data_IF_823998826611
#
_entry.id   IF_823998826611
#
_cell.length_a   1.000
_cell.length_b   1.000
_cell.length_c   1.000
_cell.angle_alpha   90.00
_cell.angle_beta   90.00
_cell.angle_gamma   90.00
#
_symmetry.space_group_name_H-M   'P 1'
#
loop_
_entity.id
_entity.type
_entity.pdbx_description
1 polymer ?
#
# COMPACT_ATOMS: atom_id res chain seq x y z
N UNK A 1 -30.19 -18.39 -1.27
CA UNK A 1 -29.28 -17.12 -1.68
C UNK A 1 -27.70 -17.46 -1.48
N UNK A 2 -26.90 -17.81 -2.15
CA UNK A 2 -25.88 -17.74 -2.10
C UNK A 2 -25.25 -16.86 -2.22
N UNK A 3 -24.38 -15.66 -1.47
CA UNK A 3 -24.17 -14.65 -1.62
C UNK A 3 -22.80 -14.77 -2.00
N UNK A 4 -22.46 -14.36 -3.53
CA UNK A 4 -21.49 -14.35 -4.17
C UNK A 4 -19.88 -13.83 -3.64
N UNK A 5 -19.14 -14.99 -2.87
CA UNK A 5 -18.24 -14.87 -2.33
C UNK A 5 -17.29 -13.85 -3.10
N UNK A 6 -17.34 -13.26 -4.15
CA UNK A 6 -16.41 -12.48 -4.70
C UNK A 6 -17.00 -11.12 -3.98
N UNK A 7 -18.66 -11.24 -3.79
CA UNK A 7 -19.12 -9.46 -3.64
C UNK A 7 -18.24 -8.50 -2.77
N UNK A 8 -17.78 -9.85 -1.21
CA UNK A 8 -16.95 -9.10 -0.44
C UNK A 8 -15.70 -8.27 -0.56
N UNK A 9 -14.78 -9.11 -1.93
CA UNK A 9 -13.67 -8.58 -2.25
C UNK A 9 -14.10 -7.09 -2.89
N UNK A 10 -15.40 -7.24 -3.83
CA UNK A 10 -15.67 -5.91 -4.79
C UNK A 10 -15.96 -4.92 -3.67
N UNK A 11 -16.67 -4.84 -2.68
CA UNK A 11 -17.04 -4.19 -1.76
C UNK A 11 -15.96 -3.35 -0.83
N UNK A 12 -14.37 -4.58 -0.07
CA UNK A 12 -13.54 -4.15 0.21
C UNK A 12 -12.68 -3.56 -0.41
N UNK A 13 -12.77 -3.72 -1.73
CA UNK A 13 -12.13 -3.00 -2.69
C UNK A 13 -12.53 -1.12 -3.02
N UNK A 14 -13.47 -1.05 -3.19
CA UNK A 14 -14.17 0.49 -2.97
C UNK A 14 -14.10 0.77 -1.71
N UNK A 15 -13.75 0.31 -0.81
CA UNK A 15 -13.97 1.28 0.76
C UNK A 15 -12.54 1.62 0.21
N UNK A 16 -11.59 0.51 0.08
CA UNK A 16 -10.36 0.64 -0.10
C UNK A 16 -9.58 1.84 -1.00
N UNK A 17 -10.08 2.01 -2.30
CA UNK A 17 -10.02 2.84 -3.15
C UNK A 17 -9.91 4.32 -2.49
N UNK A 18 -10.91 4.27 -1.61
CA UNK A 18 -11.65 5.71 -0.74
C UNK A 18 -10.54 5.71 -0.05
N UNK A 19 -10.02 5.08 1.06
CA UNK A 19 -9.05 5.52 2.23
C UNK A 19 -7.63 5.85 1.64
N UNK A 20 -7.29 4.91 0.11
CA UNK A 20 -5.92 5.50 -0.02
C UNK A 20 -6.10 6.63 -1.06
N UNK A 21 -7.09 6.89 -1.97
CA UNK A 21 -7.04 8.20 -2.51
C UNK A 21 -6.97 9.54 -1.02
N UNK A 22 -7.99 9.55 -0.33
CA UNK A 22 -8.01 10.49 0.60
C UNK A 22 -6.26 10.33 1.41
N UNK A 23 -5.82 9.47 1.69
CA UNK A 23 -4.35 9.57 1.84
C UNK A 23 -3.58 9.84 0.68
N UNK A 24 -3.48 9.12 -0.29
CA UNK A 24 -2.69 10.02 -1.41
C UNK A 24 -2.64 12.21 -1.40
N UNK A 25 -4.01 12.22 -1.43
CA UNK A 25 -4.36 13.54 -1.02
C UNK A 25 -4.18 14.29 -0.09
N UNK A 26 -3.76 13.57 1.00
CA UNK A 26 -3.30 14.04 2.38
C UNK A 26 -1.87 14.31 1.93
N UNK A 27 -0.94 13.05 1.47
CA UNK A 27 0.64 13.07 1.50
C UNK A 27 0.83 14.31 0.39
N UNK A 28 -0.02 14.36 -0.79
CA UNK A 28 0.21 15.80 -2.05
C UNK A 28 -0.07 17.24 -1.23
N UNK A 29 -0.85 17.36 -0.26
CA UNK A 29 -1.13 18.33 0.66
C UNK A 29 -0.18 18.62 1.29
N UNK A 30 0.61 17.47 2.02
CA UNK A 30 1.89 17.60 2.94
C UNK A 30 3.11 18.08 2.62
N UNK A 31 3.17 17.81 0.43
CA UNK A 31 4.39 18.74 -0.30
C UNK A 31 4.47 20.37 -0.03
N UNK A 32 3.41 20.92 0.45
CA UNK A 32 3.19 22.46 0.98
C UNK A 32 3.62 22.84 2.23
N UNK A 33 4.23 21.32 2.92
CA UNK A 33 4.99 22.02 4.32
C UNK A 33 6.46 21.57 3.97
N UNK A 34 7.79 23.18 3.91
CA UNK A 34 8.63 22.92 3.85
C UNK A 34 9.51 21.76 4.85
N UNK A 35 9.14 21.47 5.67
CA UNK A 35 10.33 20.23 6.63
C UNK A 35 9.81 18.83 5.88
N UNK A 36 8.38 18.42 5.38
CA UNK A 36 8.12 17.19 4.74
C UNK A 36 9.03 16.91 3.43
N UNK A 37 8.95 18.43 2.70
CA UNK A 37 9.26 18.88 1.41
C UNK A 37 10.90 18.45 1.44
N UNK A 38 11.88 19.14 2.51
CA UNK A 38 12.85 19.50 2.24
C UNK A 38 13.82 18.11 2.48
N UNK A 39 13.31 16.92 2.68
CA UNK A 39 13.86 15.74 3.06
C UNK A 39 14.23 15.56 3.86
N UNK A 40 14.51 15.90 5.02
CA UNK A 40 14.77 15.61 6.49
C UNK A 40 13.89 14.17 6.98
N UNK A 41 12.66 13.93 6.63
CA UNK A 41 11.53 12.84 6.52
C UNK A 41 11.32 11.91 5.62
N UNK A 42 12.93 12.26 4.50
CA UNK A 42 12.75 11.24 3.11
C UNK A 42 12.40 10.02 3.02
N UNK A 43 12.80 9.08 4.08
CA UNK A 43 12.60 7.77 4.24
C UNK A 43 11.32 7.38 4.66
N UNK A 44 10.90 8.35 5.79
CA UNK A 44 9.36 8.32 6.58
C UNK A 44 8.33 8.30 5.13
N UNK A 45 8.86 9.81 4.02
CA UNK A 45 7.95 9.65 2.91
C UNK A 45 7.68 8.59 1.83
N UNK A 46 9.10 8.36 1.68
CA UNK A 46 9.21 7.20 0.79
C UNK A 46 8.15 5.74 1.15
N UNK A 47 8.35 5.68 2.26
CA UNK A 47 7.61 4.74 3.28
C UNK A 47 5.92 4.53 2.82
N UNK A 48 5.60 6.02 2.99
CA UNK A 48 4.04 6.59 3.03
C UNK A 48 3.36 6.40 1.57
N UNK A 49 4.20 7.08 1.15
CA UNK A 49 3.96 7.07 -0.87
C UNK A 49 4.22 5.48 -1.14
N UNK A 50 4.74 4.35 -0.73
CA UNK A 50 4.82 2.92 -1.29
C UNK A 50 3.60 2.90 -0.56
N UNK A 51 3.10 2.51 0.52
CA UNK A 51 1.60 2.66 1.53
C UNK A 51 0.40 3.06 0.70
N UNK A 52 0.55 4.17 0.11
CA UNK A 52 -0.25 4.80 -0.96
C UNK A 52 -0.33 3.75 -1.69
N UNK A 53 0.41 3.82 -2.63
CA UNK A 53 0.61 2.93 -3.49
C UNK A 53 0.41 1.47 -3.95
N UNK A 54 0.70 0.88 -2.59
CA UNK A 54 0.70 -1.01 -2.63
C UNK A 54 -0.83 -0.80 -1.99
N UNK A 55 -1.75 0.32 -1.25
CA UNK A 55 -2.95 0.79 -0.93
C UNK A 55 -3.88 0.15 -2.26
N UNK A 56 -3.59 1.35 -3.14
CA UNK A 56 -4.44 1.67 -3.87
C UNK A 56 -4.73 0.15 -5.00
N UNK A 57 -3.11 0.11 -5.25
CA UNK A 57 -2.71 -1.30 -6.26
C UNK A 57 -3.95 -2.82 -5.99
N UNK A 58 -3.50 -3.19 -4.28
CA UNK A 58 -4.34 -4.10 -3.91
C UNK A 58 -5.92 -3.80 -3.62
N UNK A 59 -5.95 -2.18 -3.56
CA UNK A 59 -7.70 -2.53 -3.48
C UNK A 59 -7.89 -2.71 -5.36
N UNK A 60 -7.65 -2.30 -6.22
CA UNK A 60 -8.03 -2.60 -7.75
C UNK A 60 -7.78 -3.99 -8.11
N UNK A 61 -6.50 -4.69 -7.19
CA UNK A 61 -6.51 -6.35 -7.45
C UNK A 61 -7.77 -7.05 -6.16
N UNK A 62 -8.32 -6.54 -5.43
CA UNK A 62 -9.62 -6.88 -4.51
C UNK A 62 -11.09 -6.58 -5.62
N UNK A 63 -10.77 -5.99 -6.46
CA UNK A 63 -12.01 -5.74 -7.40
C UNK A 63 -11.77 -6.67 -8.24
N UNK A 64 -10.51 -6.78 -9.15
CA UNK A 64 -10.49 -8.19 -10.08
C UNK A 64 -10.74 -9.07 -9.59
N UNK A 65 -9.88 -9.44 -8.52
CA UNK A 65 -10.75 -10.57 -7.65
C UNK A 65 -11.87 -11.25 -7.64
N UNK A 66 -12.50 -10.14 -6.83
CA UNK A 66 -13.93 -10.23 -6.83
C UNK A 66 -14.96 -10.87 -7.91
N UNK A 67 -14.20 -9.74 -8.88
CA UNK A 67 -15.24 -10.33 -10.42
C UNK A 67 -14.93 -11.50 -11.11
N UNK A 68 -14.21 -12.22 -10.89
CA UNK A 68 -13.72 -13.09 -11.43
C UNK A 68 -13.52 -14.56 -10.46
N UNK A 69 -13.61 -13.98 -9.49
CA UNK A 69 -13.37 -15.77 -8.41
C UNK A 69 -14.70 -16.44 -8.60
N UNK A 70 -15.87 -16.03 -8.95
CA UNK A 70 -16.99 -17.15 -8.99
C UNK A 70 -16.95 -17.69 -10.30
N UNK A 71 -16.57 -16.97 -11.24
CA UNK A 71 -16.07 -17.78 -12.59
C UNK A 71 -15.48 -19.02 -12.79
N UNK A 72 -14.25 -19.33 -11.64
CA UNK A 72 -13.55 -20.35 -11.48
C UNK A 72 -13.92 -21.71 -11.25
N UNK A 73 -13.54 -22.63 -11.64
CA UNK A 73 -13.78 -24.21 -11.45
C UNK A 73 -13.26 -24.40 -10.12
N UNK A 74 -12.79 -23.71 -8.77
CA UNK A 74 -12.76 -23.81 -7.81
C UNK A 74 -13.30 -24.30 -7.13
N UNK A 75 -13.48 -25.05 -5.98
CA UNK A 75 -13.85 -25.23 -4.75
C UNK A 75 -14.57 -24.23 -3.89
N UNK A 76 -15.69 -23.85 -3.33
CA UNK A 76 -16.02 -23.15 -2.48
C UNK A 76 -15.18 -22.80 -1.34
N UNK A 77 -14.25 -23.73 -0.66
CA UNK A 77 -13.44 -23.19 0.37
C UNK A 77 -12.55 -22.79 0.14
N UNK A 78 -11.83 -23.24 -1.56
CA UNK A 78 -10.55 -22.12 -2.00
C UNK A 78 -10.88 -21.07 -2.30
N UNK A 79 -12.41 -20.80 -3.23
CA UNK A 79 -12.91 -19.43 -3.62
C UNK A 79 -12.77 -18.77 -2.33
N UNK A 80 -13.09 -19.05 -0.91
CA UNK A 80 -13.51 -18.06 0.03
C UNK A 80 -12.33 -18.09 1.00
N UNK A 81 -10.99 -19.24 0.63
CA UNK A 81 -9.74 -18.97 1.41
C UNK A 81 -8.89 -17.74 0.03
N UNK A 82 -9.22 -18.22 -1.11
CA UNK A 82 -8.25 -16.95 -1.99
C UNK A 82 -8.80 -15.40 -1.30
N UNK A 83 -10.30 -15.29 -1.12
CA UNK A 83 -11.22 -13.91 -1.09
C UNK A 83 -10.46 -13.20 0.20
N UNK A 84 -10.08 -14.14 1.75
CA UNK A 84 -10.09 -13.79 2.74
C UNK A 84 -8.55 -13.23 2.45
N UNK A 85 -7.63 -14.19 1.82
CA UNK A 85 -6.29 -13.65 1.64
C UNK A 85 -5.85 -12.65 0.98
N UNK A 86 -6.54 -12.14 -0.23
CA UNK A 86 -6.45 -11.25 -1.49
C UNK A 86 -6.99 -10.08 -0.17
N UNK A 87 -8.00 -10.17 0.89
CA UNK A 87 -8.22 -8.78 1.68
C UNK A 87 -7.27 -8.79 2.37
N UNK A 88 -6.66 -9.79 3.00
CA UNK A 88 -5.78 -9.81 4.30
C UNK A 88 -4.29 -9.12 3.73
N UNK A 89 -4.07 -9.68 2.94
CA UNK A 89 -2.64 -9.24 2.27
C UNK A 89 -3.02 -7.24 1.44
N UNK A 90 -3.98 -7.33 1.08
CA UNK A 90 -4.59 -5.39 0.71
C UNK A 90 -4.33 -4.91 2.28
N UNK A 91 -4.66 -5.07 3.44
CA UNK A 91 -4.79 -4.66 4.54
C UNK A 91 -3.23 -4.39 5.22
N UNK A 92 -2.37 -5.86 5.16
CA UNK A 92 -0.92 -6.36 5.90
C UNK A 92 0.14 -5.70 5.61
N UNK A 93 -0.05 -5.46 3.95
CA UNK A 93 1.32 -4.74 3.30
C UNK A 93 1.14 -3.30 3.40
N UNK A 94 0.54 -2.65 2.85
CA UNK A 94 0.34 -1.14 3.21
C UNK A 94 0.16 -0.87 4.52
N UNK A 95 -0.46 -1.40 5.44
CA UNK A 95 -0.69 -0.74 6.97
C UNK A 95 1.09 -0.95 7.88
N UNK A 96 1.99 -2.03 7.26
CA UNK A 96 2.94 -2.83 8.03
C UNK A 96 3.78 -1.45 6.87
N UNK A 97 3.76 -1.01 5.60
CA UNK A 97 4.73 0.31 5.21
C UNK A 97 4.13 1.85 5.74
N UNK A 98 3.03 1.64 5.70
CA UNK A 98 2.75 3.11 6.94
C UNK A 98 3.23 3.01 8.23
N UNK A 99 3.42 1.59 9.27
CA UNK A 99 3.79 1.69 10.39
C UNK A 99 5.21 2.17 10.50
N UNK A 100 6.03 1.20 9.81
CA UNK A 100 7.52 0.79 9.56
C UNK A 100 7.79 2.69 9.68
N UNK A 101 7.44 3.52 9.05
CA UNK A 101 7.63 4.48 8.91
C UNK A 101 8.12 5.26 10.44
N UNK A 102 7.60 4.99 11.54
CA UNK A 102 7.28 4.95 13.07
C UNK A 102 8.45 4.46 13.48
N UNK A 103 9.04 2.78 13.09
CA UNK A 103 9.56 2.12 13.72
C UNK A 103 11.11 2.41 13.20
N UNK A 104 11.33 2.53 11.73
CA UNK A 104 12.93 2.84 10.83
C UNK A 104 12.96 4.36 10.60
N UNK A 105 13.03 5.06 11.17
CA UNK A 105 13.56 6.52 10.83
C UNK A 105 15.04 6.42 10.49
N UNK A 106 15.82 5.73 10.93
CA UNK A 106 17.57 5.46 10.71
C UNK A 106 17.93 4.36 9.93
N UNK A 107 17.15 2.97 9.66
CA UNK A 107 17.75 2.28 8.85
C UNK A 107 17.97 1.81 7.65
N UNK A 108 16.90 2.59 6.69
CA UNK A 108 16.99 2.89 5.20
C UNK A 108 18.25 4.15 5.10
N UNK A 109 18.72 4.45 5.64
CA UNK A 109 19.30 5.80 5.67
C UNK A 109 21.24 5.59 4.83
N UNK A 110 21.56 4.24 4.63
CA UNK A 110 22.59 3.71 3.97
C UNK A 110 22.51 2.76 3.61
N UNK A 111 22.60 3.21 1.77
CA UNK A 111 23.67 2.97 1.44
C UNK A 111 23.95 4.48 0.16
N UNK A 112 23.33 5.65 0.62
CA UNK A 112 23.42 6.79 -0.36
C UNK A 112 24.37 7.63 0.28
N UNK A 113 24.80 7.89 1.50
CA UNK A 113 25.46 8.57 2.58
C UNK A 113 27.04 8.37 1.89
N UNK A 114 27.19 6.87 1.52
CA UNK A 114 28.69 6.41 0.98
C UNK A 114 28.72 6.59 -0.26
N UNK A 115 28.05 6.90 -1.23
CA UNK A 115 28.28 7.78 -2.79
C UNK A 115 28.50 9.09 -2.98
N UNK A 116 27.80 9.96 -1.57
CA UNK A 116 28.10 11.54 -1.41
C UNK A 116 29.72 11.69 -1.55
N UNK A 117 30.14 10.75 -0.70
CA UNK A 117 31.69 11.66 -0.25
C UNK A 117 32.95 11.12 -1.39
N UNK A 118 32.65 10.13 -2.25
CA UNK A 118 33.23 10.15 -3.46
C UNK A 118 33.33 10.88 -4.31
N UNK A 119 32.15 12.07 -4.69
CA UNK A 119 32.54 13.51 -5.57
C UNK A 119 32.84 14.63 -5.59
N UNK A 120 33.38 14.46 -4.02
CA UNK A 120 34.23 15.76 -3.32
C UNK A 120 35.33 15.99 -3.27
N UNK A 121 36.30 14.97 -3.83
CA UNK A 121 37.85 15.26 -4.05
C UNK A 121 37.86 15.33 -5.98
N UNK A 122 38.11 16.77 -5.83
CA UNK A 122 39.03 17.25 -7.03
C UNK A 122 38.33 18.70 -7.10
#
# INVERSE_FOLDING_TARGET
MTIAIGRSNIRFGWIWILVFTVFGGFLEMKLLDDVWAVGVLEPTRSLWRSAHVHGLLLSFYNLFYGTQINNTNLTDRAKRGGSVHAIIGAIVLPVALFLSAFYNPFAISQPLAGLQSSHQRW
#
